data_IF_406474423299
#
_entry.id   IF_406474423299
#
_cell.length_a   1.000
_cell.length_b   1.000
_cell.length_c   1.000
_cell.angle_alpha   90.00
_cell.angle_beta   90.00
_cell.angle_gamma   90.00
#
_symmetry.space_group_name_H-M   'P 1'
#
loop_
_entity.id
_entity.type
_entity.pdbx_description
1 polymer ?
#
# COMPACT_ATOMS: atom_id res chain seq x y z
N UNK A 1 -6.99 -11.44 4.46
CA UNK A 1 -6.38 -10.71 3.83
C UNK A 1 -7.96 -9.63 3.11
N UNK A 2 -7.80 -8.29 3.44
CA UNK A 2 -8.95 -7.53 2.74
C UNK A 2 -9.68 -7.97 1.42
N UNK A 3 -10.38 -7.81 1.49
CA UNK A 3 -11.57 -8.09 -0.36
C UNK A 3 -12.05 -6.70 -0.65
N UNK A 4 -12.44 -6.62 -2.12
CA UNK A 4 -13.09 -5.93 -2.43
C UNK A 4 -14.36 -5.25 -1.85
N UNK A 5 -15.08 -6.42 -1.29
CA UNK A 5 -15.95 -6.77 -1.12
C UNK A 5 -16.27 -5.77 0.61
N UNK A 6 -15.19 -6.35 1.43
CA UNK A 6 -15.18 -5.96 2.55
C UNK A 6 -14.82 -4.11 2.56
N UNK A 7 -14.14 -3.64 1.27
CA UNK A 7 -14.33 -1.94 1.48
C UNK A 7 -14.91 -1.57 1.12
N UNK A 8 -15.84 -1.99 -0.12
CA UNK A 8 -17.55 -1.62 -0.49
C UNK A 8 -18.15 -1.61 0.87
N UNK A 9 -17.96 -2.88 1.79
CA UNK A 9 -18.90 -2.56 3.32
C UNK A 9 -18.28 -1.70 4.24
N UNK A 10 -16.80 -1.39 4.25
CA UNK A 10 -16.46 0.14 5.04
C UNK A 10 -16.55 1.12 4.77
N UNK A 11 -16.16 1.12 3.13
CA UNK A 11 -15.99 2.44 2.76
C UNK A 11 -16.90 2.99 1.90
N UNK A 12 -17.87 2.04 1.38
CA UNK A 12 -18.91 2.22 -0.01
C UNK A 12 -18.26 2.51 -1.24
N UNK A 13 -18.85 2.67 -1.93
CA UNK A 13 -18.33 2.82 -3.66
C UNK A 13 -17.21 4.19 -3.39
N UNK A 14 -15.83 3.54 -4.19
CA UNK A 14 -14.77 3.88 -4.28
C UNK A 14 -14.72 5.43 -5.46
N UNK A 15 -15.85 5.93 -5.87
CA UNK A 15 -16.16 6.83 -6.92
C UNK A 15 -16.23 8.24 -5.06
N UNK A 16 -16.74 7.63 -4.03
CA UNK A 16 -17.21 8.64 -3.26
C UNK A 16 -16.08 9.26 -2.39
N UNK A 17 -14.30 8.51 -2.36
CA UNK A 17 -13.54 8.96 -1.90
C UNK A 17 -13.60 8.91 -0.76
N UNK A 18 -14.57 7.98 -0.06
CA UNK A 18 -14.90 8.17 1.99
C UNK A 18 -13.27 7.90 2.24
N UNK A 19 -13.21 9.01 3.56
CA UNK A 19 -11.78 8.35 4.17
C UNK A 19 -10.57 8.62 3.88
N UNK A 20 -10.40 9.22 2.60
CA UNK A 20 -9.47 9.68 1.85
C UNK A 20 -8.55 10.91 2.43
N UNK A 21 -7.26 11.30 2.75
CA UNK A 21 -6.44 12.38 3.27
C UNK A 21 -4.98 12.04 2.55
N UNK A 22 -4.57 13.36 2.59
CA UNK A 22 -3.16 13.42 2.51
C UNK A 22 -2.16 12.95 3.39
N UNK A 23 -1.64 12.16 3.15
CA UNK A 23 -0.27 12.08 3.89
C UNK A 23 1.19 12.42 3.28
N UNK A 24 1.61 12.73 4.55
CA UNK A 24 2.67 13.63 4.11
C UNK A 24 4.42 12.75 4.56
N UNK A 25 4.63 12.31 3.19
CA UNK A 25 6.11 11.15 3.51
C UNK A 25 7.09 11.91 4.32
N UNK A 26 7.79 11.58 5.04
CA UNK A 26 8.88 11.61 5.75
C UNK A 26 10.25 12.17 4.95
N UNK A 27 10.97 13.70 5.37
CA UNK A 27 12.02 14.22 4.30
C UNK A 27 12.86 12.57 4.09
N UNK A 28 13.95 11.88 5.05
CA UNK A 28 14.75 11.06 4.03
C UNK A 28 13.91 10.40 3.31
N UNK A 29 12.69 10.35 2.94
CA UNK A 29 11.97 9.11 1.95
C UNK A 29 11.74 10.04 0.43
N UNK A 30 11.97 11.20 0.65
CA UNK A 30 11.30 12.16 -0.42
C UNK A 30 12.46 12.36 -1.30
N UNK A 31 13.78 11.90 -1.29
CA UNK A 31 14.99 12.51 -2.21
C UNK A 31 15.30 11.55 -3.25
N UNK A 32 13.73 11.26 -4.20
CA UNK A 32 13.64 10.94 -5.01
C UNK A 32 13.10 9.59 -5.22
N UNK A 33 12.90 9.31 -4.04
CA UNK A 33 12.17 8.03 -3.77
C UNK A 33 10.37 7.85 -3.72
N UNK A 34 10.69 8.76 -2.79
CA UNK A 34 8.88 9.09 -2.72
C UNK A 34 8.44 10.24 -2.82
N UNK A 35 6.84 10.68 -3.38
CA UNK A 35 6.53 12.17 -3.89
C UNK A 35 6.03 12.01 -2.27
N UNK A 36 6.41 13.86 -1.85
CA UNK A 36 5.90 14.32 -0.81
C UNK A 36 4.35 14.06 -0.26
N UNK A 37 3.65 14.08 -1.14
CA UNK A 37 2.36 14.10 -0.68
C UNK A 37 1.65 12.75 -1.28
N UNK A 38 1.18 12.12 -0.24
CA UNK A 38 0.86 10.80 -1.04
C UNK A 38 -0.63 10.84 -0.89
N UNK A 39 -1.58 10.50 -1.40
CA UNK A 39 -2.89 10.60 -1.51
C UNK A 39 -3.41 9.02 -1.03
N UNK A 40 -4.15 8.67 -0.09
CA UNK A 40 -4.35 7.58 0.40
C UNK A 40 -5.32 7.31 1.91
N UNK A 41 -6.20 6.51 1.79
CA UNK A 41 -6.90 6.51 3.10
C UNK A 41 -6.58 6.46 4.29
N UNK A 42 -7.37 7.62 5.17
CA UNK A 42 -6.49 7.46 6.57
C UNK A 42 -6.32 6.55 7.37
N UNK A 43 -6.83 5.37 6.84
CA UNK A 43 -6.54 3.74 7.66
C UNK A 43 -5.19 3.14 7.47
N UNK A 44 -4.67 3.97 6.08
CA UNK A 44 -3.41 3.29 5.88
C UNK A 44 -2.14 3.85 6.48
N UNK A 45 -2.68 5.22 6.96
CA UNK A 45 -1.30 6.29 7.59
C UNK A 45 -0.61 5.88 8.64
N UNK A 46 -1.07 5.23 9.84
CA UNK A 46 -0.47 5.08 10.89
C UNK A 46 0.30 3.35 10.18
N UNK A 47 -0.37 2.32 9.76
CA UNK A 47 0.56 1.18 8.97
C UNK A 47 1.96 2.11 8.15
N UNK A 48 1.62 2.66 7.48
CA UNK A 48 2.34 3.27 6.37
C UNK A 48 3.53 4.14 7.02
N UNK A 49 3.03 4.72 8.46
CA UNK A 49 4.14 5.45 8.97
C UNK A 49 5.30 3.89 9.92
N UNK A 50 4.61 2.97 10.25
CA UNK A 50 5.39 2.27 10.74
C UNK A 50 6.27 1.48 9.97
N UNK A 51 5.65 1.32 8.71
CA UNK A 51 6.44 0.73 7.47
C UNK A 51 7.39 1.31 7.12
N UNK A 52 7.48 2.21 7.06
CA UNK A 52 8.67 3.54 6.59
C UNK A 52 9.52 3.84 7.60
N UNK A 53 8.97 3.96 8.79
CA UNK A 53 10.21 3.99 10.06
C UNK A 53 10.93 2.84 10.07
N UNK A 54 10.33 1.65 9.50
CA UNK A 54 11.08 0.24 9.82
C UNK A 54 12.05 0.44 8.63
N UNK A 55 11.57 1.15 6.99
CA UNK A 55 12.77 1.22 6.29
C UNK A 55 13.42 1.86 6.67
N UNK A 56 13.49 3.78 7.11
CA UNK A 56 14.54 4.00 7.75
C UNK A 56 15.63 3.56 8.52
N UNK A 57 14.90 3.10 10.15
CA UNK A 57 15.65 2.50 11.00
C UNK A 57 16.71 1.33 10.93
N UNK A 58 16.44 0.54 9.73
CA UNK A 58 16.87 -0.79 9.20
C UNK A 58 18.16 -0.20 8.44
N UNK A 59 17.61 1.00 7.71
CA UNK A 59 18.95 1.60 6.38
C UNK A 59 18.77 1.08 5.06
N UNK A 60 17.36 0.87 4.89
CA UNK A 60 16.97 0.43 3.28
C UNK A 60 16.41 1.48 2.75
N UNK A 61 16.75 2.96 2.81
CA UNK A 61 15.94 3.61 2.04
C UNK A 61 16.16 3.51 0.78
N UNK A 62 17.92 3.31 0.20
CA UNK A 62 18.11 2.82 -1.03
C UNK A 62 17.51 1.72 -1.83
N UNK A 63 16.87 1.07 -1.19
CA UNK A 63 16.17 -0.39 -1.52
C UNK A 63 15.10 0.00 -1.98
N UNK A 64 14.68 1.54 -1.50
CA UNK A 64 12.89 1.86 -2.47
C UNK A 64 13.68 2.67 -3.77
N UNK A 65 13.88 1.81 -5.03
CA UNK A 65 13.77 2.88 -6.26
C UNK A 65 12.96 3.87 -6.52
N UNK A 66 11.68 3.31 -6.39
CA UNK A 66 10.20 4.21 -6.93
C UNK A 66 9.18 4.26 -6.32
N UNK A 67 7.79 4.81 -6.32
CA UNK A 67 6.60 4.90 -6.02
C UNK A 67 5.63 4.81 -6.56
N UNK A 68 5.04 3.52 -7.40
CA UNK A 68 4.42 3.28 -8.51
C UNK A 68 2.85 3.99 -8.67
N UNK A 69 2.34 4.03 -7.09
CA UNK A 69 1.44 4.34 -6.70
C UNK A 69 0.71 3.81 -5.53
N UNK A 70 -0.29 4.77 -5.51
CA UNK A 70 -1.98 4.57 -3.80
C UNK A 70 -2.91 4.09 -4.55
N UNK A 71 -3.65 5.41 -4.85
CA UNK A 71 -4.76 5.42 -5.04
C UNK A 71 -5.09 5.66 -6.62
N UNK A 72 -5.39 4.54 -7.20
CA UNK A 72 -6.41 4.57 -8.58
C UNK A 72 -8.11 3.96 -8.26
N UNK A 73 -8.56 4.26 -8.93
CA UNK A 73 -9.85 4.08 -8.69
C UNK A 73 -9.97 2.68 -10.72
N UNK A 74 -10.03 1.72 -10.23
CA UNK A 74 -10.21 0.46 -11.00
C UNK A 74 -11.22 -0.82 -11.13
N UNK A 75 -10.91 -1.90 -11.85
CA UNK A 75 -11.32 -2.68 -11.55
C UNK A 75 -9.72 -3.69 -11.24
N UNK A 76 -9.67 -4.64 -11.44
CA UNK A 76 -8.28 -6.11 -11.55
C UNK A 76 -8.59 -6.56 -12.83
N UNK A 77 -7.13 -6.10 -13.12
CA UNK A 77 -6.74 -6.97 -14.62
C UNK A 77 -7.49 -8.05 -14.55
N UNK A 78 -8.18 -8.20 -15.77
CA UNK A 78 -8.99 -9.38 -16.07
C UNK A 78 -10.29 -9.82 -15.56
N UNK A 79 -10.66 -8.82 -14.06
CA UNK A 79 -11.42 -9.32 -12.79
C UNK A 79 -12.57 -8.28 -13.15
N UNK A 80 -13.44 -8.33 -12.19
CA UNK A 80 -14.81 -7.17 -12.57
C UNK A 80 -15.07 -7.24 -11.06
N UNK A 81 -14.32 -7.16 -9.90
CA UNK A 81 -13.55 -6.41 -8.73
C UNK A 81 -12.97 -5.03 -8.67
N UNK A 82 -12.98 -4.32 -8.00
CA UNK A 82 -12.12 -3.19 -8.10
C UNK A 82 -10.90 -3.75 -6.71
N UNK A 83 -10.00 -3.44 -7.56
CA UNK A 83 -8.48 -3.02 -7.04
C UNK A 83 -8.81 -1.94 -5.73
N UNK A 84 -7.91 -2.52 -4.52
CA UNK A 84 -7.71 -2.10 -3.47
C UNK A 84 -7.11 -0.78 -3.61
N UNK A 85 -6.43 -0.05 -4.59
CA UNK A 85 -6.12 0.89 -4.60
C UNK A 85 -7.07 1.75 -5.13
N UNK A 86 -8.44 1.28 -5.53
CA UNK A 86 -9.68 1.67 -5.35
C UNK A 86 -10.02 2.65 -4.31
N UNK A 87 -9.52 2.23 -3.09
CA UNK A 87 -9.62 2.80 -1.87
C UNK A 87 -8.74 3.26 -1.22
N UNK A 88 -7.39 3.14 -1.74
CA UNK A 88 -6.08 4.18 -0.77
C UNK A 88 -5.83 3.30 -0.47
N UNK A 89 -5.75 1.85 0.35
CA UNK A 89 -5.81 0.83 1.08
C UNK A 89 -4.39 0.20 0.41
N UNK A 90 -3.98 0.61 -0.67
CA UNK A 90 -2.69 -0.19 -1.14
C UNK A 90 -2.00 0.38 -2.01
N UNK A 91 -0.24 0.34 -2.61
CA UNK A 91 0.34 1.03 -2.87
C UNK A 91 1.24 0.13 -3.41
N UNK A 92 2.26 0.72 -4.34
CA UNK A 92 3.28 -0.30 -5.69
C UNK A 92 4.17 0.61 -5.00
N UNK A 93 5.65 -0.70 -5.18
CA UNK A 93 7.11 0.16 -5.05
C UNK A 93 7.42 -0.27 -6.10
N UNK A 94 8.59 0.20 -6.57
CA UNK A 94 9.84 -0.90 -7.29
C UNK A 94 9.33 -1.47 -8.57
N UNK A 95 8.26 -0.76 -9.38
CA UNK A 95 7.71 -1.83 -10.06
C UNK A 95 8.13 -2.50 -11.35
N UNK A 96 9.27 -1.17 -12.29
CA UNK A 96 9.80 -2.00 -13.14
C UNK A 96 10.72 -3.11 -12.75
N UNK A 97 11.20 -3.17 -11.48
CA UNK A 97 11.50 -4.53 -11.32
C UNK A 97 10.43 -5.85 -10.36
N UNK A 98 9.62 -5.55 -10.49
CA UNK A 98 8.32 -6.28 -9.87
C UNK A 98 7.08 -6.28 -10.17
N UNK A 99 6.92 -6.20 -11.38
CA UNK A 99 6.00 -6.41 -12.44
C UNK A 99 5.16 -7.33 -12.44
N UNK A 100 3.78 -7.52 -11.98
CA UNK A 100 2.72 -8.26 -12.07
C UNK A 100 3.04 -9.90 -13.16
N UNK A 101 3.23 -10.91 -12.56
CA UNK A 101 2.96 -11.76 -12.89
C UNK A 101 4.66 -12.51 -13.15
N UNK A 102 5.38 -11.56 -12.68
CA UNK A 102 7.48 -11.63 -12.68
C UNK A 102 7.47 -12.40 -11.95
N UNK A 103 8.55 -13.47 -11.48
CA UNK A 103 9.61 -13.39 -10.03
C UNK A 103 9.63 -12.42 -9.80
N UNK A 104 9.43 -12.48 -8.01
CA UNK A 104 9.76 -11.25 -7.26
C UNK A 104 11.36 -10.97 -7.45
N UNK A 105 11.90 -9.53 -6.96
CA UNK A 105 13.06 -9.27 -6.40
C UNK A 105 13.24 -8.88 -5.39
N UNK A 106 12.59 -8.12 -5.04
CA UNK A 106 12.79 -7.24 -3.62
C UNK A 106 13.26 -7.91 -2.08
N UNK A 107 14.17 -7.64 -1.62
CA UNK A 107 14.60 -8.05 -1.02
C UNK A 107 13.64 -8.69 0.15
N UNK A 108 13.76 -9.90 1.20
CA UNK A 108 12.92 -9.76 1.92
C UNK A 108 13.14 -9.29 3.28
N UNK A 109 14.21 -8.56 3.81
CA UNK A 109 14.58 -7.28 4.88
C UNK A 109 13.60 -6.29 4.33
N UNK A 110 13.23 -5.90 2.96
CA UNK A 110 12.52 -4.10 2.41
C UNK A 110 11.31 -4.78 2.95
N UNK A 111 11.05 -5.86 2.39
CA UNK A 111 9.60 -6.91 2.68
C UNK A 111 9.25 -7.17 4.34
N UNK A 112 10.01 -7.11 4.60
CA UNK A 112 9.78 -7.81 6.56
C UNK A 112 9.30 -6.12 7.04
N UNK A 113 9.91 -4.94 6.49
CA UNK A 113 9.70 -3.66 6.96
C UNK A 113 8.19 -3.14 6.87
N UNK A 114 7.71 -3.83 5.81
CA UNK A 114 5.92 -3.40 5.60
C UNK A 114 5.15 -4.69 6.01
N UNK A 115 5.36 -6.09 5.56
CA UNK A 115 4.66 -6.79 6.39
C UNK A 115 4.68 -7.14 8.27
N UNK A 116 5.60 -6.61 8.74
CA UNK A 116 5.77 -6.34 10.24
C UNK A 116 5.09 -4.85 10.43
N UNK A 117 4.37 -4.13 9.67
CA UNK A 117 3.80 -3.03 9.98
C UNK A 117 1.98 -3.13 9.82
N UNK A 118 1.80 -4.37 8.81
CA UNK A 118 0.36 -5.09 9.41
C UNK A 118 -0.30 -4.75 7.52
N UNK A 119 0.89 -4.71 6.46
CA UNK A 119 0.97 -5.10 5.13
C UNK A 119 0.79 -6.53 4.52
N UNK A 120 0.33 -7.26 3.80
CA UNK A 120 0.30 -8.24 2.75
C UNK A 120 1.23 -7.80 1.67
N UNK A 121 1.96 -8.76 1.14
CA UNK A 121 2.82 -8.51 -0.19
C UNK A 121 2.31 -9.53 -1.20
N UNK A 122 2.15 -8.62 -2.24
CA UNK A 122 1.64 -9.64 -3.55
C UNK A 122 2.43 -10.87 -4.17
N UNK A 123 3.75 -10.63 -3.89
CA UNK A 123 4.66 -11.22 -4.26
C UNK A 123 4.67 -13.18 -3.53
N UNK A 124 4.47 -13.21 -2.71
CA UNK A 124 3.45 -14.17 -1.66
C UNK A 124 2.07 -15.43 -2.49
N UNK A 125 1.94 -14.32 -3.51
CA UNK A 125 0.53 -14.83 -3.97
C UNK A 125 0.77 -15.76 -5.06
N UNK A 126 -0.07 -16.51 -5.34
CA UNK A 126 0.03 -18.01 -6.76
C UNK A 126 0.43 -17.05 -7.93
N UNK A 127 0.12 -16.13 -8.15
CA UNK A 127 0.95 -15.06 -9.60
C UNK A 127 1.35 -14.09 -8.84
N UNK A 128 2.38 -13.76 -8.31
CA UNK A 128 3.15 -12.75 -8.17
C UNK A 128 3.13 -11.92 -8.55
N UNK A 129 2.23 -10.35 -7.51
CA UNK A 129 2.54 -9.23 -7.79
C UNK A 129 3.50 -8.49 -6.69
N UNK A 130 4.78 -8.47 -7.40
CA UNK A 130 6.22 -8.35 -5.99
C UNK A 130 6.20 -6.57 -5.88
N UNK A 131 5.73 -5.97 -6.68
CA UNK A 131 5.55 -4.57 -6.25
C UNK A 131 4.19 -4.03 -4.78
N UNK A 132 3.25 -5.19 -5.17
CA UNK A 132 2.05 -4.84 -4.44
C UNK A 132 1.95 -4.92 -3.15
N UNK A 133 1.66 -4.19 -2.08
CA UNK A 133 2.11 -3.67 -0.81
C UNK A 133 0.16 -3.80 -1.10
N UNK A 134 -0.98 -4.04 0.62
CA UNK A 134 -2.04 -3.98 0.22
C UNK A 134 -2.15 -4.25 2.15
N UNK A 135 -2.94 -3.44 2.22
CA UNK A 135 -3.44 -3.47 4.38
C UNK A 135 -3.82 -4.96 4.02
N UNK A 136 -3.07 -5.74 5.45
CA UNK A 136 -3.62 -6.96 5.64
C UNK A 136 -5.15 -7.45 6.15
N UNK A 137 -5.33 -6.35 7.23
CA UNK A 137 -6.20 -6.21 7.87
C UNK A 137 -6.39 -4.59 8.05
N UNK A 138 -7.33 -4.19 7.95
CA UNK A 138 -8.43 -2.92 8.60
C UNK A 138 -7.85 -3.00 10.29
N UNK A 139 -7.22 -1.54 10.18
CA UNK A 139 -6.64 -0.91 11.56
C UNK A 139 -7.99 -1.50 12.84
N UNK A 140 -7.73 -1.42 13.68
CA UNK A 140 -8.61 -1.80 14.85
C UNK A 140 -8.96 0.28 15.00
N UNK A 141 -9.08 0.69 14.10
CA UNK A 141 -9.95 2.33 14.86
C UNK A 141 -10.84 2.87 15.44
N UNK A 142 -11.03 2.69 16.54
CA UNK A 142 -12.03 3.24 17.23
C UNK A 142 -12.39 4.70 16.91
N UNK A 143 -13.00 4.91 15.84
CA UNK A 143 -13.83 6.02 15.46
C UNK A 143 -14.86 6.47 16.40
N UNK A 144 -14.70 6.59 17.63
CA UNK A 144 -15.51 7.05 18.84
C UNK A 144 -16.71 7.12 18.57
N UNK A 145 -17.90 7.03 18.73
CA UNK A 145 -19.32 7.21 18.25
C UNK A 145 -19.26 8.94 18.15
N UNK A 146 -19.58 9.58 17.62
CA UNK A 146 -19.95 10.95 17.20
C UNK A 146 -21.44 10.58 17.65
#
# INVERSE_FOLDING_TARGET
MITSDACLSRYGDPENEHNMQVWHAPAPLMAGKLPAKIYCNRDLIGPLEAAFGNVIERGLIDEIDSWDGCFNIRKKRGGTTHSLHSWGIAFDINAAGNAFGKPPTMSPALVACFTDAGFDWGGNWSKPDGMHFQLAKFPETDYGQA
#
